data_IF_395608938880
#
_entry.id   IF_395608938880
#
_cell.length_a   1.000
_cell.length_b   1.000
_cell.length_c   1.000
_cell.angle_alpha   90.00
_cell.angle_beta   90.00
_cell.angle_gamma   90.00
#
_symmetry.space_group_name_H-M   'P 1'
#
loop_
_entity.id
_entity.type
_entity.pdbx_description
1 polymer ?
#
# COMPACT_ATOMS: atom_id res chain seq x y z
N UNK A 1 22.97 -16.33 -23.58
CA UNK A 1 23.09 -15.23 -22.72
C UNK A 1 21.49 -14.80 -21.69
N UNK A 2 21.78 -14.59 -20.33
CA UNK A 2 20.74 -14.64 -19.68
C UNK A 2 19.79 -13.28 -19.81
N UNK A 3 18.70 -13.54 -19.82
CA UNK A 3 17.78 -12.13 -18.65
C UNK A 3 16.49 -12.66 -18.08
N UNK A 4 16.80 -13.61 -17.35
CA UNK A 4 15.83 -14.48 -16.45
C UNK A 4 15.89 -13.11 -15.27
N UNK A 5 14.43 -12.05 -15.39
CA UNK A 5 14.52 -11.06 -14.81
C UNK A 5 13.61 -11.58 -13.45
N UNK A 6 14.30 -11.77 -12.70
CA UNK A 6 13.78 -12.07 -11.20
C UNK A 6 13.07 -11.07 -10.47
N UNK A 7 11.66 -11.80 -10.93
CA UNK A 7 10.87 -11.26 -10.08
C UNK A 7 11.07 -10.85 -8.23
N UNK A 8 11.09 -9.46 -8.10
CA UNK A 8 11.44 -9.63 -6.57
C UNK A 8 10.54 -9.91 -6.17
N UNK A 9 10.49 -11.20 -5.35
CA UNK A 9 9.20 -11.58 -4.49
C UNK A 9 9.06 -10.37 -3.44
N UNK A 10 7.83 -10.00 -3.64
CA UNK A 10 7.03 -8.75 -2.86
C UNK A 10 7.44 -9.10 -1.57
N UNK A 11 7.62 -8.12 -0.32
CA UNK A 11 7.70 -8.14 0.42
C UNK A 11 6.57 -8.39 1.43
N UNK A 12 6.61 -9.64 1.98
CA UNK A 12 5.44 -9.89 2.44
C UNK A 12 4.74 -8.86 3.88
N UNK A 13 3.68 -8.54 3.53
CA UNK A 13 2.97 -7.31 3.87
C UNK A 13 3.06 -8.15 5.62
N UNK A 14 3.35 -7.34 6.69
CA UNK A 14 3.26 -8.10 7.87
C UNK A 14 1.59 -7.25 8.47
N UNK A 15 1.07 -8.60 9.40
CA UNK A 15 -0.28 -8.96 9.89
C UNK A 15 -0.55 -7.00 10.20
N UNK A 16 0.56 -6.15 10.91
CA UNK A 16 0.20 -5.06 11.20
C UNK A 16 0.15 -3.83 10.00
N UNK A 17 0.83 -4.18 9.08
CA UNK A 17 0.14 -3.82 7.54
C UNK A 17 -0.86 -3.89 7.01
N UNK A 18 -1.40 -5.19 7.10
CA UNK A 18 -2.77 -5.56 6.76
C UNK A 18 -3.93 -4.67 7.11
N UNK A 19 -3.85 -4.60 9.09
CA UNK A 19 -4.58 -4.44 9.85
C UNK A 19 -4.81 -2.62 9.75
N UNK A 20 -3.87 -2.04 9.38
CA UNK A 20 -3.56 -0.56 9.07
C UNK A 20 -4.53 -0.24 8.00
N UNK A 21 -4.29 -1.04 6.98
CA UNK A 21 -4.87 -0.78 5.26
C UNK A 21 -6.10 -1.33 5.43
N UNK A 22 -6.54 -2.23 6.29
CA UNK A 22 -8.06 -2.41 6.47
C UNK A 22 -8.72 -1.14 7.24
N UNK A 23 -8.11 -0.67 8.12
CA UNK A 23 -9.09 0.32 8.84
C UNK A 23 -9.49 1.65 8.33
N UNK A 24 -8.20 1.95 6.85
CA UNK A 24 -8.01 2.98 6.25
C UNK A 24 -9.32 2.63 5.34
N UNK A 25 -9.54 2.00 4.47
CA UNK A 25 -10.41 1.11 3.88
C UNK A 25 -12.34 1.15 4.06
N UNK A 26 -11.66 0.39 5.19
CA UNK A 26 -12.95 0.85 6.07
C UNK A 26 -14.11 2.59 6.72
N UNK A 27 -12.84 3.40 6.62
CA UNK A 27 -12.85 4.42 7.50
C UNK A 27 -13.13 5.12 5.67
N UNK A 28 -12.65 4.70 4.96
CA UNK A 28 -13.08 6.09 3.38
C UNK A 28 -13.80 4.60 2.25
N UNK A 29 -14.67 3.51 2.90
CA UNK A 29 -15.82 2.63 2.59
C UNK A 29 -16.67 3.79 2.20
N UNK A 30 -17.10 4.32 3.58
CA UNK A 30 -18.64 5.22 3.23
C UNK A 30 -18.40 6.57 1.98
N UNK A 31 -17.02 6.60 1.14
CA UNK A 31 -17.33 7.36 -0.04
C UNK A 31 -16.99 6.51 -1.10
N UNK A 32 -17.58 5.93 -1.79
CA UNK A 32 -17.24 5.09 -2.59
C UNK A 32 -16.60 5.67 -4.32
N UNK A 33 -16.01 6.97 -4.09
CA UNK A 33 -15.51 7.80 -4.85
C UNK A 33 -14.13 8.36 -4.33
N UNK A 34 -14.02 8.36 -3.48
CA UNK A 34 -11.99 8.49 -3.01
C UNK A 34 -11.26 7.40 -3.78
N UNK A 35 -10.49 8.51 -5.00
CA UNK A 35 -9.59 7.52 -5.37
C UNK A 35 -8.74 6.63 -4.70
N UNK A 36 -8.36 5.78 -5.13
CA UNK A 36 -6.72 4.93 -4.39
C UNK A 36 -5.41 5.74 -4.06
N UNK A 37 -5.66 6.74 -4.82
CA UNK A 37 -4.71 7.82 -4.57
C UNK A 37 -4.69 8.39 -3.36
N UNK A 38 -5.95 9.05 -3.14
CA UNK A 38 -6.00 9.43 -1.69
C UNK A 38 -5.81 8.67 -0.63
N UNK A 39 -6.30 7.49 -1.19
CA UNK A 39 -5.92 6.09 0.17
C UNK A 39 -4.28 5.76 0.49
N UNK A 40 -3.78 6.20 -0.82
CA UNK A 40 -2.37 5.78 -1.21
C UNK A 40 -1.47 7.05 -0.22
N UNK A 41 -1.84 7.89 -0.43
CA UNK A 41 -1.24 9.37 -0.12
C UNK A 41 -1.49 9.32 1.55
N UNK A 42 -2.83 8.83 2.03
CA UNK A 42 -2.67 8.93 3.35
C UNK A 42 -2.20 7.56 4.13
N UNK A 43 -1.85 6.75 3.42
CA UNK A 43 -1.10 5.72 3.84
C UNK A 43 0.83 6.33 4.22
N UNK A 44 1.01 6.64 3.03
CA UNK A 44 1.94 6.98 2.75
C UNK A 44 2.48 8.39 4.04
N UNK A 45 1.55 8.76 4.71
CA UNK A 45 2.12 10.18 5.64
C UNK A 45 1.66 9.18 6.77
N UNK A 46 1.96 7.80 6.95
CA UNK A 46 1.82 7.46 8.27
C UNK A 46 3.10 6.53 8.22
N UNK A 47 3.74 6.62 7.11
CA UNK A 47 5.02 5.47 7.26
C UNK A 47 6.23 5.94 7.89
N UNK A 48 6.55 5.09 8.89
CA UNK A 48 8.18 5.66 9.46
C UNK A 48 9.10 6.04 8.39
N UNK A 49 10.00 6.59 8.55
CA UNK A 49 10.98 6.94 8.09
C UNK A 49 11.89 5.81 7.90
N UNK A 50 12.45 5.85 6.50
CA UNK A 50 12.88 4.31 6.06
C UNK A 50 11.66 3.04 4.92
N UNK A 51 10.62 3.38 5.19
CA UNK A 51 9.77 2.63 4.43
C UNK A 51 9.76 3.48 3.02
N UNK A 52 9.73 2.22 2.39
CA UNK A 52 9.28 3.01 1.00
C UNK A 52 7.59 3.13 0.71
N UNK A 53 7.50 4.34 -0.17
CA UNK A 53 5.92 5.02 -0.82
C UNK A 53 5.32 4.39 -1.42
N UNK A 54 4.11 3.86 -1.19
CA UNK A 54 2.82 3.03 -2.22
C UNK A 54 1.98 3.61 -3.11
N UNK A 55 1.97 3.45 -4.42
CA UNK A 55 1.26 3.82 -5.38
C UNK A 55 -0.08 2.81 -4.99
N UNK A 56 -1.21 3.74 -5.19
CA UNK A 56 -2.52 3.38 -5.01
C UNK A 56 -2.94 2.08 -6.29
N UNK A 57 -2.27 1.73 -7.21
CA UNK A 57 -2.56 0.42 -7.34
C UNK A 57 -1.26 -0.92 -7.11
N UNK A 58 -0.95 -0.83 -5.89
CA UNK A 58 -0.02 -1.46 -5.12
C UNK A 58 -0.55 -1.52 -3.54
N UNK A 59 -1.38 -1.00 -3.56
CA UNK A 59 -2.87 -0.79 -2.35
C UNK A 59 -3.53 -2.01 -2.86
#
# INVERSE_FOLDING_TARGET
MSLGGKKKKGKNFLATEIDRMLCLVEDQLPFVSEPWVGIASAYNDQLRSGWSARDGDSL
#
